data_IF_755880924461
#
_entry.id   IF_755880924461
#
_cell.length_a   1.000
_cell.length_b   1.000
_cell.length_c   1.000
_cell.angle_alpha   90.00
_cell.angle_beta   90.00
_cell.angle_gamma   90.00
#
_symmetry.space_group_name_H-M   'P 1'
#
loop_
_entity.id
_entity.type
_entity.pdbx_description
1 polymer ?
#
# COMPACT_ATOMS: atom_id res chain seq x y z
N UNK A 1 18.68 -11.82 -6.24
CA UNK A 1 18.48 -10.80 -5.18
C UNK A 1 18.42 -9.10 -5.92
N UNK A 2 17.37 -8.49 -6.91
CA UNK A 2 17.54 -7.31 -7.13
C UNK A 2 17.79 -6.35 -5.84
N UNK A 3 18.47 -5.30 -6.28
CA UNK A 3 18.67 -4.13 -5.21
C UNK A 3 17.68 -3.27 -4.17
N UNK A 4 17.67 -3.40 -3.24
CA UNK A 4 16.84 -2.57 -2.45
C UNK A 4 17.21 -1.17 -2.85
N UNK A 5 15.88 0.38 -2.77
CA UNK A 5 16.55 1.18 -3.44
C UNK A 5 16.80 2.49 -2.26
N UNK A 6 16.80 1.61 -0.91
CA UNK A 6 17.20 1.91 0.64
C UNK A 6 17.48 0.37 1.60
N UNK A 7 18.44 0.38 1.90
CA UNK A 7 18.74 -1.06 2.95
C UNK A 7 18.95 -0.85 4.40
N UNK A 8 18.20 -0.81 5.37
CA UNK A 8 16.48 -1.22 5.34
C UNK A 8 15.20 -0.22 4.42
N UNK A 9 14.57 -1.09 4.02
CA UNK A 9 13.26 -0.33 3.32
C UNK A 9 12.30 -0.52 4.47
N UNK A 10 12.08 1.32 4.36
CA UNK A 10 10.23 1.33 5.04
C UNK A 10 9.51 1.33 4.36
N UNK A 11 8.22 0.18 4.62
CA UNK A 11 7.49 0.56 3.52
C UNK A 11 6.19 0.61 4.59
N UNK A 12 5.35 1.26 4.89
CA UNK A 12 3.86 1.44 5.24
C UNK A 12 2.73 1.11 4.58
N UNK A 13 2.21 0.03 4.49
CA UNK A 13 0.47 -0.30 3.96
C UNK A 13 -0.22 0.27 4.87
N UNK A 14 -1.47 1.52 4.08
CA UNK A 14 -2.09 2.45 5.61
C UNK A 14 -3.81 1.87 4.79
N UNK A 15 -4.79 1.52 5.72
CA UNK A 15 -6.07 2.39 4.96
C UNK A 15 -7.09 1.94 5.87
N UNK A 16 -8.49 1.93 5.90
CA UNK A 16 -9.44 1.78 6.77
C UNK A 16 -9.75 0.22 6.73
N UNK A 17 -9.99 -0.17 8.26
CA UNK A 17 -10.61 -1.50 8.26
C UNK A 17 -11.76 -2.26 7.56
N UNK A 18 -10.93 -3.35 6.90
CA UNK A 18 -12.49 -4.25 5.49
C UNK A 18 -11.90 -3.51 4.13
N UNK A 19 -10.97 -2.68 4.07
CA UNK A 19 -10.14 -2.33 2.63
C UNK A 19 -9.14 -3.71 2.13
N UNK A 20 -8.84 -4.17 2.93
CA UNK A 20 -7.69 -5.61 2.56
C UNK A 20 -6.22 -5.19 2.63
N UNK A 21 -5.79 -4.27 3.18
CA UNK A 21 -4.76 -4.06 3.92
C UNK A 21 -3.45 -4.91 4.28
N UNK A 22 -4.24 -6.31 5.46
CA UNK A 22 -3.71 -6.73 5.47
C UNK A 22 -3.34 -8.00 4.40
N UNK A 23 -4.18 -8.20 3.44
CA UNK A 23 -4.25 -8.76 2.24
C UNK A 23 -2.43 -8.73 1.19
N UNK A 24 -2.59 -7.05 1.07
CA UNK A 24 -2.02 -6.48 0.62
C UNK A 24 -0.59 -6.69 0.93
N UNK A 25 -0.64 -6.33 2.50
CA UNK A 25 0.80 -6.69 2.91
C UNK A 25 1.45 -8.12 2.79
N UNK A 26 0.65 -9.36 3.19
CA UNK A 26 0.75 -10.78 3.01
C UNK A 26 1.65 -11.13 1.86
N UNK A 27 0.72 -10.44 0.30
CA UNK A 27 1.47 -10.83 -0.85
C UNK A 27 2.49 -10.18 -1.05
N UNK A 28 2.94 -8.63 -0.52
CA UNK A 28 3.87 -8.14 -0.51
C UNK A 28 4.73 -8.96 0.04
N UNK A 29 4.92 -9.45 1.55
CA UNK A 29 5.78 -9.89 2.37
C UNK A 29 6.26 -11.25 2.19
N UNK A 30 5.18 -11.83 1.59
CA UNK A 30 5.66 -13.93 1.00
C UNK A 30 6.33 -13.32 0.10
N UNK A 31 6.06 -12.50 -1.17
CA UNK A 31 6.57 -12.44 -2.07
C UNK A 31 8.09 -12.20 -1.94
N UNK A 32 8.83 -10.88 -0.69
CA UNK A 32 9.84 -10.70 -0.73
C UNK A 32 10.86 -11.67 0.07
N UNK A 33 10.05 -12.83 1.12
CA UNK A 33 10.58 -13.82 1.95
C UNK A 33 10.91 -14.85 0.97
N UNK A 34 10.44 -15.17 -0.11
CA UNK A 34 11.14 -16.01 -1.17
C UNK A 34 11.63 -15.48 -2.36
N UNK A 35 11.94 -14.31 -2.74
CA UNK A 35 13.04 -13.55 -3.24
C UNK A 35 14.29 -13.51 -1.86
N UNK A 36 14.31 -14.17 -0.85
CA UNK A 36 15.11 -13.99 0.48
C UNK A 36 15.72 -12.80 1.16
N UNK A 37 14.66 -11.82 0.87
CA UNK A 37 15.11 -10.80 1.99
C UNK A 37 14.31 -10.89 3.33
N UNK A 38 15.45 -10.69 4.36
CA UNK A 38 14.87 -10.59 5.96
C UNK A 38 13.88 -9.68 6.05
N UNK A 39 12.03 -9.80 6.13
CA UNK A 39 10.93 -9.08 5.84
C UNK A 39 10.88 -9.05 7.79
N UNK A 40 10.41 -7.77 8.20
CA UNK A 40 9.43 -7.80 9.31
C UNK A 40 8.47 -7.11 9.45
N UNK A 41 7.52 -7.44 9.90
CA UNK A 41 6.08 -7.21 9.59
C UNK A 41 5.45 -6.81 10.98
N UNK A 42 5.21 -5.58 11.01
CA UNK A 42 4.42 -5.54 12.48
C UNK A 42 2.68 -4.52 11.96
N UNK A 43 2.15 -4.39 12.64
CA UNK A 43 0.77 -4.24 12.89
C UNK A 43 0.15 -3.46 13.99
N UNK A 44 -0.77 -2.31 13.08
CA UNK A 44 -1.40 -1.66 14.54
C UNK A 44 -2.80 -1.44 14.13
N UNK A 45 -3.73 -1.78 15.06
CA UNK A 45 -5.03 -1.91 14.83
C UNK A 45 -5.70 -0.39 15.88
N UNK A 46 -6.56 0.13 15.69
CA UNK A 46 -7.50 0.96 16.46
C UNK A 46 -7.94 -0.28 17.53
N UNK A 47 -8.76 -0.08 18.59
CA UNK A 47 -9.76 -0.60 19.70
C UNK A 47 -10.78 -1.13 18.98
N UNK A 48 -11.58 -0.30 18.15
CA UNK A 48 -12.53 -0.39 17.03
C UNK A 48 -12.38 -1.65 16.26
N UNK A 49 -12.88 -2.69 15.86
CA UNK A 49 -12.83 -3.41 14.92
C UNK A 49 -13.08 -3.44 13.82
N UNK A 50 -14.06 -1.95 13.35
CA UNK A 50 -15.13 -1.87 12.11
C UNK A 50 -15.04 -0.25 11.55
N UNK A 51 -13.97 0.23 10.76
CA UNK A 51 -14.36 1.64 10.11
C UNK A 51 -12.91 2.28 10.95
N UNK A 52 -12.16 1.64 11.38
CA UNK A 52 -10.78 2.31 12.28
C UNK A 52 -9.79 2.21 10.98
N UNK A 53 -8.50 3.12 11.05
CA UNK A 53 -7.42 3.19 10.33
C UNK A 53 -6.64 1.77 11.30
N UNK A 54 -6.27 0.75 9.86
CA UNK A 54 -5.08 -0.40 9.70
C UNK A 54 -3.67 -0.12 9.51
N UNK A 55 -2.92 0.02 10.24
CA UNK A 55 -1.18 0.26 10.02
C UNK A 55 -0.89 -0.95 9.78
N UNK A 56 -0.17 -1.08 8.88
CA UNK A 56 0.85 -2.30 8.50
C UNK A 56 2.09 -1.51 8.22
N UNK A 57 3.44 -1.92 9.25
CA UNK A 57 4.83 -1.15 8.78
C UNK A 57 5.37 -3.24 8.23
N UNK A 58 6.11 -2.40 7.45
CA UNK A 58 6.88 -3.55 6.47
C UNK A 58 8.29 -2.86 6.84
N UNK A 59 9.30 -3.89 7.24
CA UNK A 59 10.51 -3.53 7.25
C UNK A 59 11.78 -4.59 6.39
N UNK A 60 12.10 -4.41 5.31
CA UNK A 60 12.38 -5.21 4.02
C UNK A 60 14.14 -4.80 4.21
N UNK A 61 14.81 -5.59 4.77
CA UNK A 61 16.66 -5.69 4.48
C UNK A 61 17.15 -7.03 3.50
N UNK A 62 18.10 -6.94 3.28
CA UNK A 62 19.36 -8.06 2.86
C UNK A 62 20.28 -8.48 3.80
N UNK A 63 20.02 -7.41 5.30
CA UNK A 63 21.45 -7.81 6.06
C UNK A 63 20.92 -8.16 7.57
N UNK A 64 19.97 -7.25 8.18
CA UNK A 64 19.75 -7.16 9.08
C UNK A 64 17.73 -7.72 9.47
N UNK A 65 17.89 -7.87 10.89
CA UNK A 65 16.60 -8.11 11.39
C UNK A 65 16.35 -6.97 12.05
N UNK A 66 15.06 -6.20 11.74
CA UNK A 66 14.59 -5.03 12.03
C UNK A 66 13.60 -5.52 13.10
N UNK A 67 13.49 -4.17 13.83
CA UNK A 67 12.38 -4.25 14.79
C UNK A 67 11.04 -3.88 13.94
N UNK A 68 9.71 -4.48 14.06
CA UNK A 68 8.10 -4.72 13.44
C UNK A 68 8.22 -2.81 13.45
N UNK A 69 8.42 -1.85 14.27
CA UNK A 69 7.48 -0.39 13.99
C UNK A 69 8.82 0.43 13.53
N UNK A 70 8.52 0.93 12.25
CA UNK A 70 8.99 2.13 11.71
C UNK A 70 9.03 3.48 12.38
N UNK A 71 10.49 3.91 12.51
CA UNK A 71 10.43 5.43 13.49
C UNK A 71 9.83 6.35 12.95
N UNK A 72 9.41 7.69 13.56
CA UNK A 72 8.75 8.57 13.08
C UNK A 72 9.53 9.52 12.16
N UNK A 73 8.71 9.99 10.79
CA UNK A 73 9.80 10.50 9.89
C UNK A 73 11.09 9.62 9.21
N UNK A 74 10.80 8.50 9.44
CA UNK A 74 11.80 7.38 8.45
C UNK A 74 10.80 6.57 7.72
N UNK A 75 9.21 6.85 7.01
CA UNK A 75 9.28 5.86 6.06
C UNK A 75 9.32 6.05 4.72
N UNK A 76 9.70 5.59 3.85
CA UNK A 76 10.24 5.65 2.76
C UNK A 76 9.24 4.93 1.06
N UNK A 77 8.39 4.08 1.96
CA UNK A 77 7.20 4.54 0.92
C UNK A 77 6.33 4.38 1.71
N UNK A 78 4.84 5.06 1.67
CA UNK A 78 3.25 5.21 2.33
C UNK A 78 2.57 4.45 1.08
N UNK A 79 2.16 3.41 0.97
CA UNK A 79 1.35 3.05 -0.01
C UNK A 79 -0.62 3.00 0.83
N UNK A 80 -1.24 4.44 0.63
CA UNK A 80 -2.49 4.58 1.24
C UNK A 80 -3.58 4.09 0.29
N UNK A 81 -4.52 3.43 1.09
CA UNK A 81 -5.43 3.09 0.63
C UNK A 81 -7.08 3.82 0.10
N UNK A 82 -6.65 4.96 1.65
CA UNK A 82 -7.87 5.85 1.61
C UNK A 82 -7.18 7.37 1.57
N UNK A 83 -7.54 9.02 1.35
CA UNK A 83 -6.41 9.80 0.98
C UNK A 83 -6.47 10.38 2.67
N UNK A 84 -6.97 10.38 3.70
CA UNK A 84 -7.02 10.94 4.63
C UNK A 84 -6.00 10.41 5.41
N UNK A 85 -5.65 8.98 5.22
CA UNK A 85 -4.79 7.96 5.92
C UNK A 85 -3.48 8.13 5.32
N UNK A 86 -3.75 8.39 4.22
CA UNK A 86 -2.25 8.75 3.58
C UNK A 86 -1.76 10.63 4.37
N UNK A 87 -2.58 11.18 4.62
CA UNK A 87 -2.14 12.79 5.30
C UNK A 87 -1.56 12.12 6.55
N UNK A 88 -2.36 11.32 7.41
CA UNK A 88 -2.15 10.57 9.01
C UNK A 88 -0.63 10.18 8.65
N UNK A 89 0.02 9.24 7.96
CA UNK A 89 1.07 8.62 7.94
C UNK A 89 2.24 9.51 7.54
N UNK A 90 1.80 10.55 6.64
CA UNK A 90 2.39 11.49 5.80
C UNK A 90 2.75 12.85 7.42
N UNK A 91 2.52 12.79 8.57
CA UNK A 91 2.34 13.56 9.27
C UNK A 91 3.27 12.61 10.23
N UNK A 92 2.81 11.78 10.91
CA UNK A 92 3.99 11.09 11.88
C UNK A 92 5.42 10.45 11.21
N UNK A 93 5.28 9.63 9.83
CA UNK A 93 6.53 9.31 9.38
C UNK A 93 6.87 9.49 8.33
N UNK A 94 6.16 10.75 7.89
CA UNK A 94 6.92 11.10 6.28
C UNK A 94 8.22 12.43 6.86
N UNK A 95 8.99 12.16 5.55
CA UNK A 95 10.00 12.90 5.42
C UNK A 95 10.24 13.43 3.82
N UNK A 96 11.85 14.53 3.71
CA UNK A 96 11.30 15.00 2.49
C UNK A 96 11.78 13.82 1.04
N UNK A 97 12.07 12.79 1.17
CA UNK A 97 12.19 11.61 0.00
C UNK A 97 11.29 10.64 0.27
N UNK A 98 10.11 10.84 1.32
CA UNK A 98 9.15 9.80 0.99
C UNK A 98 8.47 10.11 0.04
N UNK A 99 7.73 8.57 -0.75
CA UNK A 99 7.37 8.60 -1.85
C UNK A 99 6.28 7.90 -1.21
N UNK A 100 4.54 8.20 -1.70
CA UNK A 100 3.67 8.11 -1.39
C UNK A 100 2.58 7.47 -2.38
N UNK A 101 2.06 6.26 -2.77
CA UNK A 101 0.81 5.37 -3.91
C UNK A 101 -0.25 5.55 -3.09
N UNK A 102 -1.24 6.22 -3.78
CA UNK A 102 -2.26 6.43 -3.04
C UNK A 102 -3.55 5.93 -3.92
N UNK A 103 -4.54 5.35 -3.11
CA UNK A 103 -5.97 5.32 -3.66
C UNK A 103 -6.77 6.66 -3.79
N UNK A 104 -7.37 7.32 -4.69
CA UNK A 104 -7.90 8.43 -4.46
C UNK A 104 -9.36 8.12 -4.02
N UNK A 105 -9.83 7.13 -3.21
CA UNK A 105 -11.44 6.17 -3.02
C UNK A 105 -11.34 7.25 -1.81
N UNK A 106 -12.24 8.29 -1.04
CA UNK A 106 -12.45 8.71 -0.14
C UNK A 106 -13.65 7.46 0.79
N UNK A 107 -13.35 6.71 1.62
CA UNK A 107 -13.71 6.08 2.69
C UNK A 107 -13.93 6.76 4.01
N UNK A 108 -15.28 7.52 4.76
CA UNK A 108 -15.52 7.75 6.24
C UNK A 108 -14.97 6.38 6.78
N UNK A 109 -13.93 6.90 7.92
CA UNK A 109 -13.77 5.90 8.94
C UNK A 109 -14.52 6.33 9.92
N UNK A 110 -15.13 5.18 11.10
CA UNK A 110 -16.79 5.67 11.75
C UNK A 110 -16.29 6.46 12.66
N UNK A 111 -14.61 6.74 13.07
CA UNK A 111 -14.35 8.02 13.69
C UNK A 111 -15.40 9.25 13.29
N UNK A 112 -15.52 9.71 12.21
CA UNK A 112 -16.08 10.24 11.25
C UNK A 112 -17.35 10.68 11.26
N UNK A 113 -17.96 9.51 11.04
CA UNK A 113 -19.52 9.05 10.84
C UNK A 113 -20.38 9.37 12.30
N UNK A 114 -19.52 8.95 13.47
CA UNK A 114 -20.03 9.68 14.95
C UNK A 114 -19.87 10.73 15.21
N UNK A 115 -18.80 11.75 14.50
CA UNK A 115 -19.01 13.31 15.02
C UNK A 115 -19.44 14.07 13.99
N UNK A 116 -19.54 15.30 14.10
CA UNK A 116 -20.57 15.76 13.12
C UNK A 116 -19.35 16.55 11.77
N UNK A 117 -17.84 16.00 11.65
CA UNK A 117 -16.90 16.35 11.30
C UNK A 117 -17.27 15.79 9.58
N UNK A 118 -17.29 16.76 8.78
CA UNK A 118 -16.97 16.39 7.36
C UNK A 118 -15.77 15.96 6.63
N UNK A 119 -15.87 14.81 5.90
CA UNK A 119 -14.24 14.86 5.75
C UNK A 119 -14.05 15.80 4.35
N UNK A 120 -12.85 16.10 4.72
CA UNK A 120 -11.86 17.40 3.54
C UNK A 120 -11.91 16.97 2.15
N UNK A 121 -12.39 18.51 1.98
CA UNK A 121 -12.29 18.07 0.23
C UNK A 121 -11.29 17.36 -0.57
N UNK A 122 -11.72 16.59 -1.51
CA UNK A 122 -10.68 15.64 -1.81
C UNK A 122 -9.70 16.18 -2.74
N UNK A 123 -9.89 17.55 -3.31
CA UNK A 123 -8.83 17.71 -4.22
C UNK A 123 -8.20 18.10 -3.24
N UNK A 124 -8.54 19.76 -2.22
CA UNK A 124 -7.22 19.78 -1.36
C UNK A 124 -6.27 18.39 -0.56
N UNK A 125 -6.94 17.32 -0.30
CA UNK A 125 -6.01 16.58 0.10
C UNK A 125 -5.30 15.63 -0.08
N UNK A 126 -5.63 15.66 -1.63
CA UNK A 126 -4.64 15.34 -2.94
C UNK A 126 -3.42 16.16 -2.95
N UNK A 127 -3.81 17.44 -2.74
CA UNK A 127 -2.47 18.70 -3.27
C UNK A 127 -1.51 18.63 -1.98
N UNK A 128 -2.41 18.14 -0.65
CA UNK A 128 -1.58 17.63 0.62
C UNK A 128 -0.55 16.84 0.47
N UNK A 129 -1.34 15.74 -0.11
CA UNK A 129 -0.52 14.42 -0.31
C UNK A 129 1.02 15.22 -1.37
N UNK A 130 0.63 15.47 -2.37
CA UNK A 130 1.91 15.85 -2.95
C UNK A 130 2.29 16.65 -2.85
N UNK A 131 2.18 17.55 -1.61
CA UNK A 131 3.07 18.42 -1.19
C UNK A 131 3.82 18.33 -0.38
N UNK A 132 3.61 16.88 0.44
CA UNK A 132 4.28 16.60 1.63
C UNK A 132 5.28 15.55 1.34
N UNK A 133 5.17 14.64 -0.39
CA UNK A 133 5.83 13.65 -1.02
C UNK A 133 6.93 13.78 -1.70
N UNK A 134 8.28 13.43 -2.16
CA UNK A 134 8.71 13.46 -3.04
C UNK A 134 8.34 13.44 -4.36
N UNK A 135 7.38 12.06 -4.40
CA UNK A 135 6.73 11.75 -5.44
C UNK A 135 5.41 11.16 -5.23
N UNK A 136 4.38 11.08 -5.98
CA UNK A 136 3.32 10.66 -5.57
C UNK A 136 2.60 10.10 -6.87
N UNK A 137 2.35 8.54 -6.25
CA UNK A 137 1.67 7.65 -7.72
C UNK A 137 0.23 8.34 -7.28
N UNK A 138 -0.81 8.20 -8.17
CA UNK A 138 -2.34 8.62 -7.81
C UNK A 138 -2.84 7.10 -8.49
N UNK A 139 -3.06 6.18 -7.77
CA UNK A 139 -3.69 4.68 -8.43
C UNK A 139 -5.17 4.69 -8.32
N UNK A 140 -6.13 4.97 -9.54
CA UNK A 140 -7.35 4.76 -9.06
C UNK A 140 -7.94 2.88 -9.42
N UNK A 141 -7.12 2.19 -8.04
CA UNK A 141 -7.33 0.84 -7.86
C UNK A 141 -8.80 0.92 -7.70
N UNK A 142 -9.53 1.43 -7.06
CA UNK A 142 -10.96 1.32 -7.32
C UNK A 142 -12.00 1.37 -8.53
N UNK A 143 -11.81 2.19 -8.97
CA UNK A 143 -12.76 2.06 -9.97
C UNK A 143 -11.99 1.00 -11.41
N UNK A 144 -10.89 0.90 -11.47
CA UNK A 144 -9.48 -0.45 -11.86
C UNK A 144 -10.24 -1.83 -11.77
N UNK A 145 -10.73 -1.61 -10.40
CA UNK A 145 -11.01 -2.74 -9.95
C UNK A 145 -12.75 -3.32 -10.00
N UNK A 146 -13.21 -2.36 -9.89
CA UNK A 146 -14.76 -2.59 -10.56
C UNK A 146 -15.05 -3.07 -12.14
N UNK A 147 -14.04 -2.36 -12.86
CA UNK A 147 -14.18 -2.33 -14.29
C UNK A 147 -13.99 -4.20 -14.27
N UNK A 148 -12.72 -4.69 -13.62
CA UNK A 148 -12.57 -5.67 -13.78
C UNK A 148 -13.84 -6.74 -12.99
N UNK A 149 -14.68 -6.34 -12.37
CA UNK A 149 -16.25 -7.05 -11.94
C UNK A 149 -15.93 -7.44 -10.48
N UNK A 150 -14.95 -7.02 -9.76
CA UNK A 150 -14.80 -7.09 -8.36
C UNK A 150 -14.04 -5.88 -7.50
N UNK A 151 -14.55 -4.74 -6.45
CA UNK A 151 -14.01 -3.84 -6.29
C UNK A 151 -12.57 -4.47 -5.57
N UNK A 152 -12.55 -5.73 -4.64
CA UNK A 152 -11.68 -6.26 -3.75
C UNK A 152 -10.07 -6.47 -4.63
N UNK A 153 -10.55 -6.55 -5.80
CA UNK A 153 -9.11 -6.65 -7.02
C UNK A 153 -8.46 -5.16 -6.62
N UNK A 154 -8.68 -4.02 -5.84
CA UNK A 154 -8.18 -2.81 -5.64
C UNK A 154 -7.22 -3.36 -4.96
N UNK A 155 -6.63 -4.12 -4.20
CA UNK A 155 -5.63 -4.30 -2.97
C UNK A 155 -4.32 -5.40 -4.19
N UNK A 156 -5.12 -5.98 -4.91
CA UNK A 156 -4.16 -6.83 -5.60
C UNK A 156 -3.56 -5.51 -6.63
N UNK A 157 -4.23 -4.88 -7.66
CA UNK A 157 -3.83 -4.01 -8.50
C UNK A 157 -2.97 -2.49 -7.71
N UNK A 158 -3.14 -2.24 -6.29
CA UNK A 158 -2.03 -1.48 -5.53
C UNK A 158 -0.63 -2.55 -5.60
N UNK A 159 -0.47 -3.89 -5.62
CA UNK A 159 0.78 -4.59 -5.26
C UNK A 159 0.89 -4.50 -6.60
N UNK A 160 0.36 -4.83 -8.05
CA UNK A 160 0.95 -4.19 -8.90
C UNK A 160 1.70 -3.13 -9.50
N UNK A 161 1.15 -1.67 -9.11
CA UNK A 161 1.22 -0.75 -8.78
C UNK A 161 2.85 -0.73 -8.46
N UNK A 162 3.09 -0.77 -7.31
CA UNK A 162 3.87 -0.27 -6.14
C UNK A 162 5.05 -1.73 -7.15
N UNK A 163 5.06 -2.56 -7.71
CA UNK A 163 6.29 -3.36 -8.36
C UNK A 163 6.13 -2.18 -9.30
N UNK A 164 5.01 -2.28 -10.21
CA UNK A 164 5.23 -1.63 -11.89
C UNK A 164 6.34 0.11 -11.39
N UNK A 165 6.10 0.68 -10.58
CA UNK A 165 6.91 2.09 -9.64
C UNK A 165 8.70 1.35 -10.11
N UNK A 166 8.69 0.55 -9.43
CA UNK A 166 10.03 -0.19 -9.34
C UNK A 166 10.57 -0.01 -8.12
N UNK A 167 9.54 0.59 -6.80
CA UNK A 167 9.87 1.02 -5.54
C UNK A 167 10.58 -0.36 -4.59
N UNK A 168 10.08 -1.61 -5.24
CA UNK A 168 9.97 -2.75 -4.18
C UNK A 168 10.71 -3.43 -5.12
N UNK A 169 11.70 -4.65 -4.97
CA UNK A 169 13.19 -5.44 -5.99
C UNK A 169 12.30 -6.88 -6.21
N UNK A 170 10.96 -6.32 -6.87
CA UNK A 170 9.92 -7.68 -7.19
C UNK A 170 9.22 -7.37 -8.66
N UNK A 171 9.06 -8.64 -8.69
CA UNK A 171 8.50 -8.69 -10.77
C UNK A 171 7.70 -9.54 -10.63
N UNK A 172 7.10 -9.44 -11.80
CA UNK A 172 5.05 -10.67 -12.27
C UNK A 172 5.92 -12.10 -11.17
N UNK A 173 6.82 -12.41 -11.95
CA UNK A 173 7.32 -13.72 -11.30
C UNK A 173 7.61 -13.96 -10.00
N UNK A 174 8.14 -12.82 -9.13
CA UNK A 174 7.45 -13.22 -7.80
C UNK A 174 6.22 -12.94 -7.48
N UNK A 175 5.57 -12.41 -7.58
CA UNK A 175 4.35 -12.72 -7.04
C UNK A 175 2.97 -13.52 -7.98
N UNK A 176 3.62 -14.14 -9.19
CA UNK A 176 2.61 -15.01 -9.96
C UNK A 176 2.69 -16.25 -8.81
N UNK A 177 3.02 -16.72 -7.99
CA UNK A 177 3.03 -18.05 -7.04
C UNK A 177 2.66 -17.57 -5.55
N UNK A 178 2.90 -16.38 -5.77
CA UNK A 178 1.81 -16.02 -4.24
C UNK A 178 0.82 -15.91 -4.63
N UNK A 179 0.54 -15.24 -5.69
CA UNK A 179 -1.15 -15.24 -6.16
C UNK A 179 -2.07 -15.86 -6.26
N UNK A 180 -0.97 -17.41 -6.98
CA UNK A 180 -1.46 -18.80 -6.99
C UNK A 180 -2.06 -19.14 -5.82
N UNK A 181 -1.33 -19.42 -5.26
CA UNK A 181 -1.21 -20.11 -3.54
C UNK A 181 -2.32 -19.43 -3.07
N UNK A 182 -2.36 -17.96 -2.77
CA UNK A 182 -3.27 -17.43 -1.97
C UNK A 182 -5.03 -17.57 -2.82
N UNK A 183 -5.03 -16.99 -4.12
CA UNK A 183 -6.39 -17.17 -4.50
C UNK A 183 -6.21 -18.10 -5.99
N UNK A 184 -6.37 -19.80 -5.51
CA UNK A 184 -6.03 -20.70 -6.74
C UNK A 184 -7.10 -20.45 -7.41
N UNK A 185 -8.42 -20.16 -6.90
CA UNK A 185 -9.82 -20.58 -7.66
C UNK A 185 -10.33 -18.97 -8.51
N UNK A 186 -9.22 -18.24 -8.21
CA UNK A 186 -9.49 -16.28 -8.75
C UNK A 186 -7.67 -16.47 -9.42
N UNK A 187 -7.15 -17.41 -9.34
CA UNK A 187 -5.97 -16.90 -10.17
C UNK A 187 -6.04 -16.07 -11.36
N UNK A 188 -6.41 -16.14 -12.49
CA UNK A 188 -6.76 -15.71 -13.83
C UNK A 188 -6.81 -14.05 -13.25
N UNK A 189 -7.98 -13.43 -12.70
CA UNK A 189 -8.44 -12.77 -12.80
C UNK A 189 -6.92 -11.97 -11.66
N UNK A 190 -7.13 -12.26 -10.73
CA UNK A 190 -6.24 -11.73 -9.73
C UNK A 190 -4.75 -11.15 -10.52
N UNK A 191 -4.33 -12.08 -11.25
CA UNK A 191 -3.57 -11.88 -12.33
C UNK A 191 -3.45 -10.65 -13.14
N UNK A 192 -4.85 -10.75 -13.61
CA UNK A 192 -5.18 -9.79 -14.91
C UNK A 192 -5.26 -8.04 -13.69
N UNK A 193 -5.92 -8.37 -12.40
CA UNK A 193 -5.64 -7.22 -11.58
C UNK A 193 -4.42 -6.64 -11.27
N UNK A 194 -3.31 -7.65 -10.94
CA UNK A 194 -1.74 -7.28 -10.81
C UNK A 194 -1.47 -6.83 -12.11
N UNK A 195 -1.49 -7.26 -13.07
CA UNK A 195 -0.53 -6.51 -14.53
C UNK A 195 -1.43 -5.29 -15.04
N UNK A 196 -2.84 -4.93 -14.29
CA UNK A 196 -3.07 -3.65 -14.91
C UNK A 196 -2.67 -2.80 -13.47
N UNK A 197 -2.53 -3.15 -12.43
CA UNK A 197 -1.73 -2.31 -11.68
C UNK A 197 -0.40 -1.92 -11.81
N UNK A 198 0.56 -2.94 -12.60
CA UNK A 198 1.62 -2.41 -13.29
C UNK A 198 1.60 -1.57 -14.66
N UNK A 199 0.62 -1.74 -14.95
CA UNK A 199 0.54 -0.72 -16.45
C UNK A 199 -0.13 0.74 -16.03
N UNK A 200 -1.00 0.63 -14.90
CA UNK A 200 -1.19 2.29 -14.25
C UNK A 200 -0.02 3.09 -13.71
N UNK A 201 0.95 2.03 -13.50
CA UNK A 201 2.20 2.53 -12.81
C UNK A 201 2.83 3.35 -13.89
N UNK A 202 2.98 2.74 -14.83
CA UNK A 202 3.98 2.74 -15.88
C UNK A 202 3.54 4.23 -16.60
N UNK A 203 2.05 4.33 -16.53
CA UNK A 203 1.69 5.85 -17.62
C UNK A 203 1.86 6.86 -16.45
N UNK A 204 2.32 6.82 -15.40
CA UNK A 204 2.90 7.82 -14.88
C UNK A 204 4.27 8.21 -14.33
N UNK A 205 5.10 7.71 -15.40
CA UNK A 205 5.96 7.34 -15.59
C UNK A 205 6.83 8.49 -15.94
#
# INVERSE_FOLDING_TARGET
>A
MKELIKDPLNLIIIGVAGQGNVVTSQLVCDALVREGYLVTFGQSYPAQQRGGSVINYIRISKEIQCSPIIPEGRADVIVAMEPVEAIRMLAQFGNPDVITMVNPRPIQAIDITGSKAKYPGLNKVMEDIKDLSAKTWVINATEEAQELGNAIMANVILVGALVGCGLLPLERKSLEPVIEERFPRAFELNMAAFDRGVELAREQE
#
